data_IF_660798443961
#
_entry.id   IF_660798443961
#
_cell.length_a   1.000
_cell.length_b   1.000
_cell.length_c   1.000
_cell.angle_alpha   90.00
_cell.angle_beta   90.00
_cell.angle_gamma   90.00
#
_symmetry.space_group_name_H-M   'P 1'
#
loop_
_entity.id
_entity.type
_entity.pdbx_description
1 polymer ?
#
# COMPACT_ATOMS: atom_id res chain seq x y z
N UNK A 1 -15.77 -1.36 -25.11
CA UNK A 1 -15.67 -2.15 -24.33
C UNK A 1 -16.50 -3.41 -23.57
N UNK A 2 -16.79 -4.34 -24.04
CA UNK A 2 -17.68 -5.44 -23.80
C UNK A 2 -17.98 -5.54 -22.05
N UNK A 3 -19.41 -6.13 -21.86
CA UNK A 3 -19.44 -5.69 -20.33
C UNK A 3 -18.87 -7.01 -20.07
N UNK A 4 -18.70 -8.12 -20.32
CA UNK A 4 -18.63 -9.41 -20.20
C UNK A 4 -16.92 -9.50 -19.75
N UNK A 5 -15.94 -9.02 -20.81
CA UNK A 5 -14.82 -9.10 -20.68
C UNK A 5 -14.64 -7.84 -19.95
N UNK A 6 -15.12 -6.72 -18.85
CA UNK A 6 -15.43 -6.05 -18.37
C UNK A 6 -15.10 -6.83 -16.89
N UNK A 7 -16.46 -7.57 -16.71
CA UNK A 7 -16.13 -8.20 -15.66
C UNK A 7 -15.66 -9.53 -14.95
N UNK A 8 -14.72 -9.90 -16.24
CA UNK A 8 -13.25 -10.84 -16.01
C UNK A 8 -11.97 -10.14 -15.35
N UNK A 9 -11.74 -8.83 -15.69
CA UNK A 9 -10.90 -7.75 -15.76
C UNK A 9 -11.22 -7.44 -14.31
N UNK A 10 -12.45 -7.20 -13.95
CA UNK A 10 -12.59 -6.70 -12.46
C UNK A 10 -12.06 -7.70 -11.06
N UNK A 11 -12.33 -9.22 -11.70
CA UNK A 11 -12.17 -10.53 -11.04
C UNK A 11 -10.47 -10.62 -10.98
N UNK A 12 -9.55 -10.54 -12.35
CA UNK A 12 -8.62 -10.10 -12.10
C UNK A 12 -7.98 -9.42 -11.38
N UNK A 13 -8.68 -8.26 -11.59
CA UNK A 13 -8.00 -6.65 -10.06
C UNK A 13 -8.15 -7.68 -8.71
N UNK A 14 -9.50 -7.76 -8.55
CA UNK A 14 -9.53 -8.00 -7.19
C UNK A 14 -8.50 -9.39 -6.39
N UNK A 15 -8.19 -10.00 -7.66
CA UNK A 15 -6.37 -11.22 -7.30
C UNK A 15 -7.48 -12.54 -7.78
N UNK A 16 -8.64 -12.67 -7.99
CA UNK A 16 -9.27 -13.60 -8.65
C UNK A 16 -8.75 -14.15 -9.78
N UNK A 17 -8.20 -15.77 -9.67
CA UNK A 17 -7.17 -16.05 -11.17
C UNK A 17 -8.84 -16.47 -12.36
N UNK A 18 -8.15 -16.46 -13.41
CA UNK A 18 -9.26 -16.22 -14.41
C UNK A 18 -8.64 -16.94 -15.65
N UNK A 19 -9.00 -18.08 -15.56
CA UNK A 19 -8.90 -18.74 -17.25
C UNK A 19 -9.49 -19.13 -18.07
N UNK A 20 -9.54 -18.79 -19.62
CA UNK A 20 -10.33 -18.50 -20.40
C UNK A 20 -10.05 -20.55 -21.25
N UNK A 21 -11.53 -21.28 -21.19
CA UNK A 21 -11.54 -22.41 -22.24
C UNK A 21 -11.99 -22.21 -23.14
N UNK A 22 -11.79 -22.82 -24.18
CA UNK A 22 -12.16 -23.42 -25.23
C UNK A 22 -12.34 -24.92 -25.40
N UNK A 23 -13.66 -25.16 -25.25
CA UNK A 23 -14.09 -26.68 -25.38
C UNK A 23 -13.81 -27.41 -24.76
N UNK A 24 -13.12 -27.03 -23.66
CA UNK A 24 -13.23 -27.80 -22.13
C UNK A 24 -11.83 -27.45 -22.01
N UNK A 25 -11.17 -27.13 -22.62
CA UNK A 25 -9.31 -26.72 -22.56
C UNK A 25 -8.57 -25.52 -22.85
N UNK A 26 -8.07 -25.26 -21.47
CA UNK A 26 -7.42 -23.70 -20.94
C UNK A 26 -6.93 -23.66 -22.07
N UNK A 27 -7.06 -22.52 -22.53
CA UNK A 27 -6.62 -21.92 -24.05
C UNK A 27 -5.50 -20.27 -23.53
N UNK A 28 -6.19 -19.48 -22.25
CA UNK A 28 -5.37 -18.32 -21.71
C UNK A 28 -5.55 -18.60 -20.38
N UNK A 29 -4.68 -17.49 -19.90
CA UNK A 29 -5.10 -17.05 -18.69
C UNK A 29 -4.88 -15.66 -18.21
N UNK A 30 -6.05 -14.91 -18.21
CA UNK A 30 -5.69 -13.38 -17.13
C UNK A 30 -5.10 -13.05 -16.21
N UNK A 31 -4.11 -12.44 -16.67
CA UNK A 31 -2.52 -11.94 -15.65
C UNK A 31 -2.48 -10.35 -15.30
N UNK A 32 -2.72 -10.04 -14.27
CA UNK A 32 -2.12 -8.34 -14.14
C UNK A 32 -0.89 -8.51 -14.34
N UNK A 33 -0.57 -7.34 -15.49
CA UNK A 33 1.06 -6.66 -15.92
C UNK A 33 1.14 -6.24 -14.26
N UNK A 34 0.74 -5.70 -13.58
CA UNK A 34 1.08 -5.02 -12.36
C UNK A 34 0.62 -5.92 -11.06
N UNK A 35 0.94 -6.11 -9.77
CA UNK A 35 0.64 -6.71 -8.86
C UNK A 35 -0.80 -5.58 -8.93
N UNK A 36 -1.83 -6.23 -8.28
CA UNK A 36 -3.06 -5.64 -8.34
C UNK A 36 -2.69 -5.07 -6.86
N UNK A 37 -3.05 -3.76 -6.71
CA UNK A 37 -2.93 -2.65 -5.31
C UNK A 37 -3.62 -3.69 -4.09
N UNK A 38 -2.27 -3.31 -3.42
CA UNK A 38 -2.74 -3.97 -1.89
C UNK A 38 -3.72 -3.86 -1.32
N UNK A 39 -4.29 -5.04 -0.50
CA UNK A 39 -5.41 -4.80 -0.14
C UNK A 39 -5.18 -4.18 1.57
N UNK A 40 -6.23 -3.48 1.77
CA UNK A 40 -6.45 -2.56 3.07
C UNK A 40 -5.14 -3.43 4.59
N UNK A 41 -5.39 -4.34 4.77
CA UNK A 41 -5.26 -5.26 5.92
C UNK A 41 -3.47 -5.52 5.38
N UNK A 42 -2.84 -5.53 4.53
CA UNK A 42 -2.04 -5.95 4.07
C UNK A 42 -1.00 -4.56 3.98
N UNK A 43 -2.25 -3.69 3.87
CA UNK A 43 -1.06 -1.92 3.60
C UNK A 43 -0.74 -2.00 5.37
N UNK A 44 -2.00 -2.15 6.26
CA UNK A 44 -1.96 -2.13 7.50
C UNK A 44 -0.87 -2.90 8.57
N UNK A 45 -0.99 -4.06 7.59
CA UNK A 45 0.41 -5.16 8.61
C UNK A 45 1.80 -4.32 8.40
N UNK A 46 2.43 -4.24 6.79
CA UNK A 46 3.10 -3.21 6.28
C UNK A 46 3.63 -2.28 7.53
N UNK A 47 2.81 -0.94 7.68
CA UNK A 47 2.64 -0.28 8.48
C UNK A 47 2.72 -0.46 9.80
N UNK A 48 2.10 -1.38 10.46
CA UNK A 48 2.38 -1.87 11.85
C UNK A 48 3.91 -2.86 11.93
N UNK A 49 4.59 -3.40 11.20
CA UNK A 49 5.59 -3.75 11.00
C UNK A 49 6.74 -2.73 10.68
N UNK A 50 6.70 -1.52 10.19
CA UNK A 50 7.82 -0.46 10.11
C UNK A 50 7.59 0.14 11.38
N UNK A 51 6.44 0.43 11.95
CA UNK A 51 6.70 1.35 13.45
C UNK A 51 7.17 0.35 14.44
N UNK A 52 6.69 -1.27 14.29
CA UNK A 52 7.31 -2.01 15.50
C UNK A 52 9.09 -1.59 15.18
N UNK A 53 9.44 -2.06 14.02
CA UNK A 53 11.10 -1.73 13.89
C UNK A 53 11.46 -0.13 13.91
N UNK A 54 10.70 0.89 14.28
CA UNK A 54 10.68 1.82 14.45
C UNK A 54 11.09 2.55 16.15
N UNK A 55 10.12 1.61 16.59
CA UNK A 55 10.20 1.38 18.30
C UNK A 55 11.57 1.62 18.62
N UNK A 56 12.16 0.29 18.26
CA UNK A 56 13.38 0.50 18.74
C UNK A 56 14.63 1.26 18.60
N UNK A 57 14.57 1.88 17.24
CA UNK A 57 15.38 3.19 16.84
C UNK A 57 15.07 4.58 17.90
N UNK A 58 13.66 4.61 18.65
CA UNK A 58 13.40 6.09 19.37
C UNK A 58 14.23 6.61 20.06
N UNK A 59 14.54 7.96 19.91
CA UNK A 59 15.17 8.38 21.03
C UNK A 59 14.53 8.93 22.48
N UNK A 60 15.16 8.69 23.30
CA UNK A 60 13.96 9.38 24.65
C UNK A 60 14.23 10.83 24.36
N UNK A 61 14.38 11.60 24.02
CA UNK A 61 14.47 12.88 24.80
C UNK A 61 14.34 14.31 24.08
N UNK A 62 13.21 14.12 23.20
CA UNK A 62 12.56 15.61 22.66
C UNK A 62 11.41 15.27 22.30
N UNK A 63 10.01 15.53 23.08
CA UNK A 63 8.82 15.71 22.63
C UNK A 63 8.60 16.05 21.75
N UNK A 64 7.76 15.72 20.38
CA UNK A 64 7.51 16.06 19.11
C UNK A 64 7.11 17.76 18.90
N UNK A 65 6.52 18.60 20.13
CA UNK A 65 6.35 19.61 20.14
C UNK A 65 7.63 20.62 20.30
N UNK A 66 8.83 19.92 20.29
CA UNK A 66 10.36 21.03 20.86
C UNK A 66 11.14 20.47 19.57
N UNK A 67 10.31 19.97 18.22
CA UNK A 67 11.44 19.15 17.13
C UNK A 67 11.78 20.34 16.60
N UNK A 68 11.14 21.43 16.31
CA UNK A 68 11.68 23.07 15.71
C UNK A 68 11.83 23.74 16.83
N UNK A 69 12.27 23.83 18.01
CA UNK A 69 12.57 24.91 18.92
C UNK A 69 13.82 25.35 17.91
N UNK A 70 14.79 24.64 16.99
CA UNK A 70 15.94 25.46 16.38
C UNK A 70 15.75 26.43 15.31
N UNK A 71 14.35 26.45 14.93
CA UNK A 71 13.90 27.59 13.96
C UNK A 71 13.14 28.40 14.34
N UNK A 72 13.50 29.09 15.75
CA UNK A 72 12.81 30.04 16.25
C UNK A 72 13.74 30.83 17.15
N UNK A 73 14.11 32.17 17.56
CA UNK A 73 15.09 32.37 18.71
C UNK A 73 14.01 32.66 20.20
N UNK A 74 14.78 32.97 21.14
CA UNK A 74 14.18 33.12 22.69
C UNK A 74 12.91 33.83 22.75
N UNK A 75 13.10 34.92 21.70
CA UNK A 75 11.74 35.73 21.79
C UNK A 75 10.42 35.22 20.53
N UNK A 76 10.78 34.01 19.73
CA UNK A 76 9.85 32.97 19.25
C UNK A 76 9.55 33.23 17.57
N UNK A 77 10.79 34.45 17.17
CA UNK A 77 11.04 34.86 15.96
C UNK A 77 11.70 33.64 15.31
N UNK A 78 11.81 33.36 13.74
CA UNK A 78 12.37 32.77 12.88
C UNK A 78 13.59 33.34 13.19
N UNK A 79 14.86 32.36 13.39
CA UNK A 79 16.17 32.56 13.22
C UNK A 79 16.05 33.06 11.21
#
# INVERSE_FOLDING_TARGET
>A
MDPELRDLVRRVQAGHEVVLTERGCALARLVPIAPPPQSRDERLAIIERIQASARAKRRPDVPAERSQDFLYDEDGLPQ
#
